data_IF_941366668232
#
_entry.id   IF_941366668232
#
_cell.length_a   1.000
_cell.length_b   1.000
_cell.length_c   1.000
_cell.angle_alpha   90.00
_cell.angle_beta   90.00
_cell.angle_gamma   90.00
#
_symmetry.space_group_name_H-M   'P 1'
#
loop_
_entity.id
_entity.type
_entity.pdbx_description
1 polymer ?
#
# COMPACT_ATOMS: atom_id res chain seq x y z
N UNK A 1 23.71 0.00 -16.09
CA UNK A 1 22.33 -0.36 -16.70
C UNK A 1 22.27 -1.65 -15.74
N UNK A 2 20.60 -1.88 -16.08
CA UNK A 2 20.03 -2.76 -14.68
C UNK A 2 20.49 -3.86 -14.99
N UNK A 3 20.31 -5.58 -14.13
CA UNK A 3 20.52 -6.56 -14.95
C UNK A 3 19.77 -7.53 -15.02
N UNK A 4 19.15 -7.98 -16.52
CA UNK A 4 18.48 -8.53 -16.72
C UNK A 4 17.68 -9.70 -15.83
N UNK A 5 18.51 -10.35 -14.92
CA UNK A 5 18.08 -11.38 -13.96
C UNK A 5 17.64 -10.21 -13.20
N UNK A 6 17.66 -8.91 -12.43
CA UNK A 6 16.32 -8.51 -11.54
C UNK A 6 15.23 -8.11 -12.01
N UNK A 7 15.44 -7.79 -13.66
CA UNK A 7 14.00 -7.65 -14.34
C UNK A 7 12.97 -8.86 -13.86
N UNK A 8 14.11 -10.03 -14.36
CA UNK A 8 13.09 -11.12 -14.61
C UNK A 8 12.64 -11.74 -13.09
N UNK A 9 13.36 -11.33 -12.11
CA UNK A 9 13.24 -11.81 -10.52
C UNK A 9 12.11 -11.02 -10.12
N UNK A 10 11.67 -9.86 -10.61
CA UNK A 10 10.98 -8.85 -10.28
C UNK A 10 9.37 -9.08 -10.58
N UNK A 11 9.76 -9.31 -11.82
CA UNK A 11 8.37 -10.11 -12.67
C UNK A 11 8.09 -11.00 -12.11
N UNK A 12 8.78 -12.03 -12.16
CA UNK A 12 8.96 -13.31 -11.18
C UNK A 12 7.86 -13.19 -10.00
N UNK A 13 8.24 -12.22 -8.86
CA UNK A 13 7.74 -11.79 -7.89
C UNK A 13 6.51 -11.44 -7.85
N UNK A 14 6.21 -10.28 -8.86
CA UNK A 14 5.18 -9.63 -9.25
C UNK A 14 3.90 -11.10 -9.51
N UNK A 15 4.38 -11.97 -10.35
CA UNK A 15 3.31 -12.89 -10.43
C UNK A 15 2.75 -13.71 -9.95
N UNK A 16 4.00 -14.07 -8.51
CA UNK A 16 3.90 -14.85 -7.32
C UNK A 16 2.54 -13.73 -6.34
N UNK A 17 2.67 -12.62 -6.67
CA UNK A 17 2.18 -11.31 -5.40
C UNK A 17 0.97 -11.66 -6.25
N UNK A 18 0.04 -11.14 -7.07
CA UNK A 18 -0.69 -11.60 -8.18
C UNK A 18 -1.58 -12.97 -7.84
N UNK A 19 -0.76 -14.09 -7.99
CA UNK A 19 -1.36 -15.75 -7.80
C UNK A 19 -1.62 -15.46 -6.03
N UNK A 20 -1.28 -15.12 -5.62
CA UNK A 20 -1.45 -15.09 -3.66
C UNK A 20 -2.77 -14.24 -3.74
N UNK A 21 -2.52 -12.84 -4.35
CA UNK A 21 -4.25 -12.21 -3.67
C UNK A 21 -4.81 -13.10 -4.69
N UNK A 22 -5.22 -13.42 -6.03
CA UNK A 22 -6.03 -14.00 -6.26
C UNK A 22 -6.76 -15.64 -5.72
N UNK A 23 -5.70 -16.10 -5.20
CA UNK A 23 -6.00 -17.05 -4.37
C UNK A 23 -6.17 -17.02 -2.95
N UNK A 24 -6.05 -15.69 -2.29
CA UNK A 24 -6.34 -15.59 -1.09
C UNK A 24 -7.69 -15.05 -1.18
N UNK A 25 -8.21 -13.79 -1.85
CA UNK A 25 -9.70 -13.46 -2.38
C UNK A 25 -10.10 -14.73 -2.78
N UNK A 26 -9.92 -15.41 -3.32
CA UNK A 26 -10.77 -16.99 -3.62
C UNK A 26 -11.00 -17.71 -2.12
N UNK A 27 -10.00 -18.25 -1.69
CA UNK A 27 -10.08 -18.86 -0.50
C UNK A 27 -11.33 -18.17 0.22
N UNK A 28 -10.80 -17.09 0.95
CA UNK A 28 -11.78 -16.38 1.74
C UNK A 28 -13.23 -15.83 1.41
N UNK A 29 -13.58 -15.65 -0.05
CA UNK A 29 -14.96 -15.73 -0.89
C UNK A 29 -15.28 -17.13 -0.18
N UNK A 30 -14.77 -17.99 -0.52
CA UNK A 30 -15.40 -19.37 -0.14
C UNK A 30 -15.63 -19.94 1.77
N UNK A 31 -14.47 -19.90 1.81
CA UNK A 31 -14.53 -20.17 3.45
C UNK A 31 -15.32 -18.73 4.76
N UNK A 32 -15.03 -18.01 4.09
CA UNK A 32 -15.94 -16.69 5.13
C UNK A 32 -16.57 -15.44 4.52
N UNK A 33 -17.16 -15.59 3.26
CA UNK A 33 -18.25 -14.99 2.40
C UNK A 33 -17.49 -13.85 2.40
N UNK A 34 -16.54 -13.24 1.98
CA UNK A 34 -16.12 -11.74 1.90
C UNK A 34 -16.38 -10.76 0.72
N UNK A 35 -17.38 -10.15 0.68
CA UNK A 35 -17.66 -8.96 -0.05
C UNK A 35 -16.57 -7.99 -0.60
N UNK A 36 -17.29 -8.13 -1.85
CA UNK A 36 -16.27 -6.65 -2.74
C UNK A 36 -16.48 -5.69 -2.18
N UNK A 37 -17.64 -5.20 -1.63
CA UNK A 37 -17.87 -3.60 -1.29
C UNK A 37 -16.47 -3.60 -0.13
N UNK A 38 -15.91 -4.34 0.41
CA UNK A 38 -14.90 -3.63 1.73
C UNK A 38 -13.75 -4.25 0.73
N UNK A 39 -13.67 -5.01 -0.20
CA UNK A 39 -12.61 -5.13 -0.71
C UNK A 39 -11.98 -3.40 -1.46
N UNK A 40 -13.09 -3.36 -2.05
CA UNK A 40 -12.95 -1.82 -2.59
C UNK A 40 -12.55 -0.85 -2.13
N UNK A 41 -13.52 -0.99 -1.06
CA UNK A 41 -13.21 0.40 0.24
C UNK A 41 -11.55 0.70 0.89
N UNK A 42 -11.19 -0.70 1.28
CA UNK A 42 -9.85 -1.02 1.49
C UNK A 42 -8.92 -0.14 0.56
N UNK A 43 -9.17 -0.75 -0.56
CA UNK A 43 -7.91 -0.65 -1.71
C UNK A 43 -7.80 1.43 -1.92
N UNK A 44 -9.08 1.75 -1.93
CA UNK A 44 -9.25 3.12 -2.07
C UNK A 44 -9.11 4.08 -1.01
N UNK A 45 -9.18 3.15 0.36
CA UNK A 45 -8.40 3.96 1.13
C UNK A 45 -7.31 4.00 1.76
N UNK A 46 -6.63 2.89 0.77
CA UNK A 46 -4.94 3.20 0.84
C UNK A 46 -4.09 3.88 0.02
N UNK A 47 -5.03 4.06 -1.01
CA UNK A 47 -4.16 5.02 -2.23
C UNK A 47 -4.68 6.61 -2.14
N UNK A 48 -5.75 6.60 -1.39
CA UNK A 48 -6.72 8.21 -0.54
C UNK A 48 -5.23 8.56 0.17
N UNK A 49 -4.71 7.57 1.40
CA UNK A 49 -3.80 8.00 2.44
C UNK A 49 -2.34 7.94 2.28
N UNK A 50 -2.63 6.94 2.25
CA UNK A 50 -1.04 6.61 1.76
C UNK A 50 -0.46 7.15 0.40
N UNK A 51 -0.91 6.89 -0.66
CA UNK A 51 -0.49 7.70 -1.98
C UNK A 51 -0.78 9.00 -2.11
N UNK A 52 -1.48 9.66 -1.45
CA UNK A 52 -2.12 11.06 -1.65
C UNK A 52 -1.50 12.15 -0.48
N UNK A 53 -2.51 11.73 0.46
CA UNK A 53 -2.31 12.22 1.90
C UNK A 53 -0.81 12.47 2.35
N UNK A 54 -0.46 11.11 2.17
CA UNK A 54 0.95 11.28 3.26
C UNK A 54 2.25 11.61 2.23
N UNK A 55 2.14 11.49 0.69
CA UNK A 55 3.10 12.25 -0.18
C UNK A 55 3.08 13.69 0.05
N UNK A 56 1.82 13.89 -0.01
CA UNK A 56 1.55 15.34 0.58
C UNK A 56 1.95 16.39 1.69
N UNK A 57 1.73 15.32 2.89
CA UNK A 57 3.25 15.83 4.28
C UNK A 57 4.16 15.81 3.87
N UNK A 58 4.61 14.62 3.62
CA UNK A 58 5.93 14.43 2.74
C UNK A 58 6.90 15.81 2.27
N UNK A 59 6.16 16.40 1.01
CA UNK A 59 5.94 17.41 0.40
C UNK A 59 6.11 18.50 1.09
N UNK A 60 5.44 18.77 2.17
CA UNK A 60 5.72 20.23 3.10
C UNK A 60 6.71 20.13 4.22
N UNK A 61 6.66 19.45 4.80
CA UNK A 61 7.54 18.80 5.63
C UNK A 61 8.84 18.40 5.37
N UNK A 62 9.45 17.61 4.25
CA UNK A 62 10.62 17.13 4.06
C UNK A 62 10.85 18.11 3.14
N UNK A 63 10.51 18.85 2.19
CA UNK A 63 10.91 20.19 0.93
C UNK A 63 11.75 19.26 0.33
N UNK A 64 11.57 18.16 -0.36
CA UNK A 64 12.64 17.51 -1.43
C UNK A 64 12.87 18.38 -2.47
N UNK A 65 14.39 18.34 -2.37
CA UNK A 65 14.94 19.43 -3.88
C UNK A 65 14.54 18.48 -4.90
N UNK A 66 14.77 19.48 -5.81
CA UNK A 66 14.87 18.32 -7.48
C UNK A 66 15.16 17.43 -7.72
N UNK A 67 16.20 16.54 -6.85
CA UNK A 67 16.81 15.04 -6.99
C UNK A 67 15.91 14.17 -6.14
N UNK A 68 14.80 14.51 -5.47
CA UNK A 68 14.20 14.15 -4.14
C UNK A 68 14.83 14.24 -3.23
N UNK A 69 16.26 14.70 -2.63
CA UNK A 69 16.91 14.78 -1.81
C UNK A 69 16.32 15.77 -0.65
N UNK A 70 16.57 15.34 0.67
CA UNK A 70 16.31 16.24 1.92
C UNK A 70 17.15 16.15 2.64
N UNK A 71 17.34 17.65 3.53
CA UNK A 71 18.11 17.68 4.27
C UNK A 71 18.26 16.63 5.19
N UNK A 72 16.91 16.52 5.92
CA UNK A 72 17.06 15.20 7.05
C UNK A 72 17.39 13.92 6.31
N UNK A 73 17.29 13.54 5.07
CA UNK A 73 17.37 12.13 4.89
C UNK A 73 19.27 11.94 4.07
N UNK A 74 20.41 13.22 4.82
CA UNK A 74 21.28 13.46 3.99
C UNK A 74 22.43 13.86 5.57
N UNK A 75 21.72 14.27 6.65
CA UNK A 75 22.18 14.78 7.79
C UNK A 75 22.14 13.66 8.11
N UNK A 76 20.85 13.61 8.95
CA UNK A 76 20.29 12.72 9.99
C UNK A 76 19.61 11.59 9.47
N UNK A 77 19.83 10.34 8.75
CA UNK A 77 19.37 9.80 8.33
C UNK A 77 18.38 8.52 9.14
N UNK A 78 18.58 8.28 10.72
CA UNK A 78 18.04 7.88 11.46
C UNK A 78 16.69 8.60 12.08
N UNK A 79 16.34 9.92 12.07
CA UNK A 79 15.39 10.65 12.15
C UNK A 79 14.68 10.35 10.85
N UNK A 80 15.11 10.30 9.93
CA UNK A 80 14.38 10.68 8.71
C UNK A 80 13.32 9.23 8.43
N UNK A 81 13.83 8.04 8.89
CA UNK A 81 13.52 7.03 9.07
C UNK A 81 12.38 6.76 9.79
N UNK A 82 12.66 7.29 11.31
CA UNK A 82 11.56 7.07 11.83
C UNK A 82 10.61 8.12 11.87
N UNK A 83 10.57 9.36 11.36
CA UNK A 83 9.56 10.04 10.68
C UNK A 83 8.53 9.27 9.38
N UNK A 84 9.42 8.51 8.71
CA UNK A 84 9.19 8.03 7.68
C UNK A 84 8.37 7.01 7.72
N UNK A 85 8.49 6.23 9.49
CA UNK A 85 7.53 4.94 9.52
C UNK A 85 5.98 5.49 10.42
N UNK A 86 6.46 6.15 11.29
CA UNK A 86 5.84 7.05 12.31
C UNK A 86 4.64 8.22 11.07
N UNK A 87 5.02 8.46 10.38
CA UNK A 87 4.28 9.30 8.92
C UNK A 87 3.54 7.93 8.38
N UNK A 88 4.38 7.23 7.79
CA UNK A 88 3.13 6.26 7.47
C UNK A 88 2.50 4.98 8.25
N UNK A 89 2.40 4.70 9.48
CA UNK A 89 1.80 4.45 10.80
C UNK A 89 0.44 4.91 11.00
N UNK A 90 0.51 6.57 11.25
CA UNK A 90 -0.44 7.37 11.01
C UNK A 90 -1.76 7.32 10.12
N UNK A 91 -0.73 7.22 8.50
CA UNK A 91 -1.91 7.57 7.69
C UNK A 91 -2.57 6.38 7.28
N UNK A 92 -1.79 5.42 7.24
CA UNK A 92 -2.25 3.45 7.09
C UNK A 92 -3.60 3.75 7.78
N UNK A 93 -3.06 3.70 9.19
CA UNK A 93 -4.08 3.67 10.29
C UNK A 93 -5.15 4.11 10.77
N UNK A 94 -5.19 5.60 10.31
CA UNK A 94 -5.95 6.70 10.00
C UNK A 94 -7.25 6.12 8.78
N UNK A 95 -6.74 5.75 7.66
CA UNK A 95 -7.13 4.97 6.35
C UNK A 95 -7.95 3.70 7.33
N UNK A 96 -7.73 2.81 7.89
CA UNK A 96 -8.02 1.38 8.28
C UNK A 96 -9.29 1.95 9.22
N UNK A 97 -9.01 3.04 10.08
CA UNK A 97 -9.97 3.40 11.30
C UNK A 97 -11.12 4.28 10.69
N UNK A 98 -11.09 4.94 9.16
CA UNK A 98 -12.24 5.91 8.72
C UNK A 98 -13.00 4.92 7.90
N UNK A 99 -12.39 3.96 7.35
CA UNK A 99 -12.42 2.58 6.15
C UNK A 99 -13.84 1.85 7.05
N UNK A 100 -13.35 1.38 8.50
CA UNK A 100 -14.05 0.67 9.11
C UNK A 100 -14.93 1.32 9.90
N UNK A 101 -15.03 2.32 10.39
CA UNK A 101 -16.17 3.53 10.68
C UNK A 101 -17.05 3.53 9.92
N UNK A 102 -16.91 3.79 8.14
CA UNK A 102 -17.96 3.19 7.35
C UNK A 102 -18.62 2.00 7.11
N UNK A 103 -17.77 1.18 7.01
CA UNK A 103 -18.01 -0.51 7.20
C UNK A 103 -18.82 -0.26 8.04
N UNK A 104 -18.68 -0.34 9.13
CA UNK A 104 -19.10 -1.28 10.30
C UNK A 104 -21.13 -0.86 9.88
N UNK A 105 -21.59 0.21 9.85
CA UNK A 105 -23.03 0.13 9.47
C UNK A 105 -23.87 -0.85 8.92
N UNK A 106 -22.99 -1.09 7.42
CA UNK A 106 -23.37 -2.07 6.50
C UNK A 106 -22.97 -3.49 6.30
N UNK A 107 -21.64 -3.60 6.70
CA UNK A 107 -20.90 -4.42 7.50
C UNK A 107 -20.28 -5.12 8.60
N UNK A 108 -21.37 -5.15 9.28
CA UNK A 108 -20.78 -5.67 11.25
C UNK A 108 -20.02 -7.18 11.17
N UNK A 109 -19.46 -7.77 9.76
CA UNK A 109 -19.04 -8.99 10.42
C UNK A 109 -17.18 -8.99 9.90
N UNK A 110 -16.49 -10.18 10.60
CA UNK A 110 -15.34 -10.69 10.87
C UNK A 110 -14.55 -10.99 8.84
N UNK A 111 -15.60 -11.15 8.51
CA UNK A 111 -15.13 -11.47 6.74
C UNK A 111 -15.04 -10.17 6.06
N UNK A 112 -15.40 -8.68 7.25
CA UNK A 112 -15.29 -7.35 6.00
C UNK A 112 -13.92 -6.96 6.59
N UNK A 113 -13.76 -6.97 8.05
CA UNK A 113 -12.29 -7.12 8.18
C UNK A 113 -11.21 -7.61 7.41
N UNK A 114 -11.11 -8.85 7.14
CA UNK A 114 -10.39 -9.67 6.25
C UNK A 114 -10.30 -9.07 4.82
N UNK A 115 -11.80 -8.84 4.50
CA UNK A 115 -12.24 -7.93 3.14
C UNK A 115 -11.19 -7.11 2.28
N UNK A 116 -11.61 -5.88 3.73
CA UNK A 116 -10.97 -4.53 3.50
C UNK A 116 -9.23 -4.65 3.72
N UNK A 117 -8.73 -5.56 4.55
CA UNK A 117 -7.56 -6.15 4.55
C UNK A 117 -6.80 -6.57 3.50
N UNK A 118 -7.55 -7.38 2.64
CA UNK A 118 -6.93 -8.07 1.48
C UNK A 118 -7.43 -6.91 0.47
N UNK A 119 -7.85 -5.86 0.30
CA UNK A 119 -8.64 -4.65 -0.73
C UNK A 119 -7.16 -4.09 -0.18
N UNK A 120 -7.01 -3.58 0.69
CA UNK A 120 -5.54 -2.24 1.05
C UNK A 120 -4.42 -3.02 0.87
N UNK A 121 -4.00 -3.92 1.74
CA UNK A 121 -2.56 -4.56 0.98
C UNK A 121 -2.59 -5.51 -0.27
N UNK A 122 -3.49 -5.29 -0.61
CA UNK A 122 -3.55 -6.18 -2.25
C UNK A 122 -3.15 -4.64 -3.09
N UNK A 123 -4.15 -3.53 -3.11
CA UNK A 123 -3.53 -2.58 -4.01
C UNK A 123 -2.12 -2.02 -3.96
N UNK A 124 -2.01 -2.08 -2.46
CA UNK A 124 -0.55 -1.49 -2.21
C UNK A 124 0.78 -2.32 -2.89
N UNK A 125 0.64 -3.41 -2.73
CA UNK A 125 1.72 -4.67 -2.96
C UNK A 125 1.77 -4.32 -4.39
N UNK A 126 0.45 -5.03 -4.92
CA UNK A 126 0.52 -4.41 -6.58
C UNK A 126 1.69 -2.93 -7.26
N UNK A 127 0.56 -2.06 -6.32
CA UNK A 127 1.18 -0.40 -6.83
C UNK A 127 2.94 0.03 -6.95
N UNK A 128 3.32 -0.58 -5.63
CA UNK A 128 4.76 -1.09 -5.36
C UNK A 128 5.73 -1.92 -6.57
N UNK A 129 4.82 -3.04 -6.60
CA UNK A 129 5.77 -4.14 -7.38
C UNK A 129 5.61 -3.51 -9.22
N UNK A 130 4.52 -3.19 -9.73
CA UNK A 130 4.67 -2.77 -10.30
C UNK A 130 5.06 -0.93 -10.67
N UNK A 131 5.41 -0.21 -9.98
CA UNK A 131 5.79 0.70 -10.22
C UNK A 131 7.34 0.85 -9.82
N UNK A 132 7.77 0.15 -9.26
CA UNK A 132 9.31 -0.68 -9.06
C UNK A 132 9.56 -1.32 -10.33
N UNK A 133 9.07 -1.99 -11.33
CA UNK A 133 9.28 -2.60 -12.22
C UNK A 133 9.33 -1.63 -13.44
N UNK A 134 8.24 -0.74 -13.42
CA UNK A 134 7.93 0.25 -14.36
C UNK A 134 9.46 1.21 -14.70
N UNK A 135 9.31 1.78 -13.72
CA UNK A 135 10.84 2.18 -13.59
C UNK A 135 12.17 1.69 -13.83
N UNK A 136 12.16 0.75 -14.30
CA UNK A 136 12.93 -0.12 -14.38
C UNK A 136 13.40 -0.17 -15.66
N UNK A 137 11.97 -0.38 -16.49
CA UNK A 137 11.67 -0.92 -18.09
C UNK A 137 12.14 0.30 -18.76
N UNK A 138 12.17 2.01 -18.07
CA UNK A 138 12.32 2.92 -18.90
C UNK A 138 13.32 3.73 -18.42
#
# INVERSE_FOLDING_TARGET
MVPISTIVAMAAALIILIGLLIGAFWLLRRKVGIKMVPVAVGAVFFVIFALILEQNLHSLVLQPNAQGQTSLSSNHPVVYVIYGILAAGIFEETARLIGFHLLKKSYPTFATSLAYGLGHGGIEMLIMSVGSLFKKLI
#
